data_IF_430153684026
#
_entry.id   IF_430153684026
#
_cell.length_a   1.000
_cell.length_b   1.000
_cell.length_c   1.000
_cell.angle_alpha   90.00
_cell.angle_beta   90.00
_cell.angle_gamma   90.00
#
_symmetry.space_group_name_H-M   'P 1'
#
loop_
_entity.id
_entity.type
_entity.pdbx_description
1 polymer ?
#
# COMPACT_ATOMS: atom_id res chain seq x y z
N UNK A 1 16.99 -5.56 17.76
CA UNK A 1 16.05 -6.86 17.32
C UNK A 1 16.62 -8.11 16.29
N UNK A 2 16.21 -7.71 15.13
CA UNK A 2 16.21 -8.25 14.08
C UNK A 2 17.44 -9.40 13.48
N UNK A 3 18.52 -8.55 14.33
CA UNK A 3 20.30 -9.41 14.13
C UNK A 3 19.81 -10.20 15.14
N UNK A 4 19.56 -10.13 15.86
CA UNK A 4 19.50 -11.58 17.08
C UNK A 4 18.45 -12.21 16.73
N UNK A 5 17.56 -12.06 16.28
CA UNK A 5 16.73 -13.30 15.99
C UNK A 5 17.07 -14.17 14.66
N UNK A 6 17.68 -13.32 13.41
CA UNK A 6 18.44 -13.87 13.01
C UNK A 6 19.71 -14.98 13.80
N UNK A 7 20.30 -14.79 14.34
CA UNK A 7 21.15 -15.31 15.00
C UNK A 7 20.95 -16.63 15.89
N UNK A 8 19.47 -16.36 16.41
CA UNK A 8 19.30 -16.75 17.56
C UNK A 8 18.10 -18.05 16.41
N UNK A 9 18.01 -18.08 15.86
CA UNK A 9 17.11 -19.36 15.13
C UNK A 9 17.07 -19.69 13.40
N UNK A 10 18.67 -20.19 13.65
CA UNK A 10 19.49 -20.29 12.34
C UNK A 10 18.90 -21.10 11.66
N UNK A 11 17.91 -22.04 11.73
CA UNK A 11 17.07 -22.96 10.93
C UNK A 11 15.80 -22.99 10.69
N UNK A 12 15.18 -21.27 10.90
CA UNK A 12 14.04 -20.75 10.83
C UNK A 12 14.29 -19.80 9.06
N UNK A 13 14.10 -19.91 8.20
CA UNK A 13 13.66 -19.54 6.82
C UNK A 13 13.40 -17.64 6.94
N UNK A 14 12.36 -17.48 8.06
CA UNK A 14 12.41 -16.16 8.38
C UNK A 14 13.14 -15.72 8.83
N UNK A 15 13.89 -16.16 10.17
CA UNK A 15 15.17 -15.62 10.82
C UNK A 15 16.05 -15.61 9.76
N UNK A 16 16.48 -16.36 8.98
CA UNK A 16 17.49 -16.07 7.42
C UNK A 16 17.53 -15.05 6.68
N UNK A 17 16.45 -15.08 6.48
CA UNK A 17 15.71 -13.90 5.41
C UNK A 17 15.66 -12.64 6.34
N UNK A 18 15.33 -12.57 7.64
CA UNK A 18 15.16 -11.11 7.91
C UNK A 18 16.90 -11.18 8.33
N UNK A 19 18.11 -11.47 8.62
CA UNK A 19 19.20 -11.85 8.68
C UNK A 19 19.41 -11.12 6.85
N UNK A 20 19.05 -11.82 6.11
CA UNK A 20 19.71 -11.34 4.92
C UNK A 20 19.08 -10.01 4.27
N UNK A 21 17.71 -9.28 4.81
CA UNK A 21 17.05 -8.32 4.74
C UNK A 21 18.24 -6.98 4.89
N UNK A 22 18.26 -7.43 6.69
CA UNK A 22 19.53 -6.36 7.32
C UNK A 22 20.63 -6.26 6.95
N UNK A 23 20.77 -7.16 6.53
CA UNK A 23 22.35 -7.18 5.56
C UNK A 23 22.34 -6.37 4.56
N UNK A 24 21.51 -6.39 3.69
CA UNK A 24 21.16 -5.12 2.24
C UNK A 24 21.03 -3.64 2.88
N UNK A 25 20.04 -3.62 4.08
CA UNK A 25 20.38 -2.30 4.56
C UNK A 25 21.76 -2.20 5.51
N UNK A 26 22.32 -2.88 5.44
CA UNK A 26 23.73 -2.57 6.14
C UNK A 26 24.91 -2.32 4.83
N UNK A 27 24.32 -2.72 3.87
CA UNK A 27 25.28 -2.20 2.59
C UNK A 27 24.82 -1.18 1.83
N UNK A 28 23.18 -0.73 2.28
CA UNK A 28 23.04 1.00 1.75
C UNK A 28 23.46 2.10 2.68
N UNK A 29 23.82 1.32 4.19
CA UNK A 29 24.03 2.29 4.90
C UNK A 29 25.75 2.03 4.61
N UNK A 30 26.40 1.60 4.29
CA UNK A 30 28.02 1.62 4.34
C UNK A 30 28.22 2.08 2.58
N UNK A 31 27.10 2.17 2.01
CA UNK A 31 27.42 2.44 0.86
C UNK A 31 27.16 4.39 0.30
N UNK A 32 26.33 4.29 1.69
CA UNK A 32 25.74 5.90 1.95
C UNK A 32 26.99 6.62 2.54
N UNK A 33 27.99 6.31 3.59
CA UNK A 33 28.80 6.29 4.36
C UNK A 33 29.93 6.64 3.51
N UNK A 34 30.17 5.79 2.29
CA UNK A 34 31.47 5.82 1.46
C UNK A 34 31.80 7.24 0.97
N UNK A 35 30.62 7.85 0.79
CA UNK A 35 30.50 9.41 0.27
C UNK A 35 31.55 10.10 0.17
N UNK A 36 32.47 11.04 -0.37
CA UNK A 36 32.76 11.98 -0.14
C UNK A 36 32.46 13.25 -0.67
N UNK A 37 30.96 13.58 0.27
CA UNK A 37 30.17 14.58 0.78
C UNK A 37 30.30 15.63 2.01
N UNK A 38 30.00 17.40 1.50
CA UNK A 38 30.36 17.64 2.87
C UNK A 38 29.11 18.01 3.75
N UNK A 39 28.19 16.95 3.20
CA UNK A 39 26.74 17.25 4.61
C UNK A 39 26.39 15.59 4.58
N UNK A 40 27.11 14.84 5.43
CA UNK A 40 26.90 13.97 5.95
C UNK A 40 25.16 13.96 7.07
N UNK A 41 24.52 13.18 6.74
CA UNK A 41 23.60 13.24 7.71
C UNK A 41 23.37 11.90 8.02
N UNK A 42 23.23 11.80 9.78
CA UNK A 42 23.11 10.48 10.65
C UNK A 42 22.48 9.16 9.96
N UNK A 43 23.46 8.01 9.32
CA UNK A 43 22.68 7.26 9.27
C UNK A 43 21.67 6.31 9.44
N UNK A 44 21.46 6.78 10.31
CA UNK A 44 20.29 6.54 11.14
C UNK A 44 18.15 6.95 10.56
N UNK A 45 18.48 8.06 9.62
CA UNK A 45 17.82 8.65 8.65
C UNK A 45 17.36 7.12 7.50
N UNK A 46 18.65 6.38 7.32
CA UNK A 46 18.20 5.20 6.24
C UNK A 46 17.18 4.26 7.07
N UNK A 47 17.78 3.85 8.49
CA UNK A 47 16.60 3.04 9.24
C UNK A 47 15.15 4.11 9.24
N UNK A 48 15.01 4.99 9.19
CA UNK A 48 13.19 6.05 9.25
C UNK A 48 13.29 5.79 7.92
N UNK A 49 13.96 6.07 6.70
CA UNK A 49 13.21 5.71 5.56
C UNK A 49 12.80 4.49 5.10
N UNK A 50 13.26 3.12 5.86
CA UNK A 50 12.53 1.95 5.64
C UNK A 50 10.93 1.99 6.64
N UNK A 51 11.03 2.40 7.32
CA UNK A 51 10.08 2.56 8.93
C UNK A 51 9.48 3.41 8.29
N UNK A 52 9.10 4.53 7.33
CA UNK A 52 8.12 5.38 7.00
C UNK A 52 6.63 5.54 7.21
N UNK A 53 6.33 3.61 6.87
CA UNK A 53 4.55 3.36 7.04
C UNK A 53 4.43 2.91 8.57
N UNK A 54 5.56 2.14 9.35
CA UNK A 54 5.54 1.74 10.81
C UNK A 54 6.02 3.33 11.66
N UNK A 55 6.34 4.32 11.44
CA UNK A 55 6.44 5.67 11.86
C UNK A 55 4.89 5.73 12.28
N UNK A 56 4.16 5.98 11.18
CA UNK A 56 2.08 6.35 11.44
C UNK A 56 1.88 5.85 12.70
N UNK A 57 1.92 4.29 12.89
CA UNK A 57 1.88 3.90 14.05
C UNK A 57 2.43 3.82 15.67
N UNK A 58 4.07 4.22 14.93
CA UNK A 58 5.05 4.30 16.29
C UNK A 58 4.79 5.46 16.59
N UNK A 59 4.48 6.73 15.79
CA UNK A 59 3.93 7.98 16.72
C UNK A 59 3.03 7.71 17.84
N UNK A 60 1.68 7.09 17.10
CA UNK A 60 0.87 6.83 18.16
C UNK A 60 0.99 6.33 19.46
N UNK A 61 1.90 5.00 19.37
CA UNK A 61 2.59 4.16 20.43
C UNK A 61 3.21 5.04 21.72
N UNK A 62 3.89 5.45 20.87
CA UNK A 62 5.15 6.33 21.72
C UNK A 62 4.49 7.34 22.17
N UNK A 63 3.46 8.26 22.10
CA UNK A 63 3.36 9.11 22.89
C UNK A 63 2.25 9.02 23.57
N UNK A 64 2.32 9.72 24.77
CA UNK A 64 1.74 9.74 25.47
C UNK A 64 0.08 9.85 25.27
N UNK A 65 -0.82 9.34 24.30
CA UNK A 65 -2.43 10.09 23.85
C UNK A 65 -3.18 9.32 24.44
N UNK A 66 -3.74 10.58 25.15
CA UNK A 66 -5.13 9.42 25.75
C UNK A 66 -5.93 8.79 25.13
N UNK A 67 -6.52 7.51 25.87
CA UNK A 67 -7.31 6.46 24.85
C UNK A 67 -8.51 7.11 23.85
N UNK A 68 -9.36 8.02 24.54
CA UNK A 68 -10.25 8.68 23.50
C UNK A 68 -9.67 10.04 22.69
N UNK A 69 -8.45 9.59 22.23
CA UNK A 69 -7.87 10.40 21.26
C UNK A 69 -8.59 10.99 19.86
N UNK A 70 -8.94 9.93 19.49
CA UNK A 70 -9.62 9.83 18.05
C UNK A 70 -11.15 10.16 18.34
N UNK A 71 -11.92 10.38 19.27
CA UNK A 71 -13.16 10.43 19.34
C UNK A 71 -13.53 11.84 20.04
N UNK A 72 -12.53 13.03 20.65
CA UNK A 72 -12.65 13.88 21.03
C UNK A 72 -12.59 14.56 20.15
N UNK A 73 -11.95 14.30 18.52
CA UNK A 73 -11.76 14.82 17.40
C UNK A 73 -13.21 15.88 17.02
N UNK A 74 -12.99 16.41 16.32
CA UNK A 74 -14.35 16.78 15.67
C UNK A 74 -14.81 16.21 14.10
N UNK A 75 -15.65 16.16 13.62
CA UNK A 75 -15.76 15.68 12.26
C UNK A 75 -14.77 15.72 11.56
N UNK A 76 -14.53 17.06 10.64
CA UNK A 76 -13.43 17.87 10.15
C UNK A 76 -11.87 17.24 10.33
N UNK A 77 -11.63 17.45 11.66
CA UNK A 77 -10.72 16.88 11.90
C UNK A 77 -10.29 15.06 11.83
N UNK A 78 -11.45 14.47 12.24
CA UNK A 78 -11.35 13.43 12.03
C UNK A 78 -11.27 12.52 10.65
N UNK A 79 -12.24 13.39 9.84
CA UNK A 79 -12.26 12.79 8.55
C UNK A 79 -11.00 12.99 7.76
N UNK A 80 -10.36 14.37 7.73
CA UNK A 80 -8.76 15.11 7.42
C UNK A 80 -7.56 13.80 8.00
N UNK A 81 -7.86 13.69 9.50
CA UNK A 81 -7.00 12.66 10.00
C UNK A 81 -7.01 10.97 8.82
N UNK A 82 -8.28 10.96 8.83
CA UNK A 82 -8.36 9.50 8.21
C UNK A 82 -8.03 9.28 6.60
N UNK A 83 -8.03 10.41 5.79
CA UNK A 83 -7.74 10.30 4.36
C UNK A 83 -6.48 10.93 4.22
N UNK A 84 -5.68 11.15 5.41
CA UNK A 84 -4.12 11.57 5.43
C UNK A 84 -3.42 9.95 6.13
N UNK A 85 -3.93 9.71 7.01
CA UNK A 85 -3.77 8.26 7.19
C UNK A 85 -3.77 7.05 6.55
N UNK A 86 -4.76 7.40 5.86
CA UNK A 86 -5.21 6.16 4.79
C UNK A 86 -5.03 6.56 3.84
N UNK A 87 -3.97 5.32 3.34
CA UNK A 87 -2.75 5.69 2.33
C UNK A 87 -2.54 5.26 0.80
N UNK A 88 -4.49 5.03 0.82
CA UNK A 88 -4.26 3.78 -0.94
C UNK A 88 -5.59 3.51 -1.02
N UNK A 89 -6.02 3.09 -2.51
CA UNK A 89 -6.80 2.18 -3.06
C UNK A 89 -6.60 1.28 -4.35
N UNK A 90 -6.55 0.42 -3.60
CA UNK A 90 -6.61 -0.86 -4.75
C UNK A 90 -7.87 -1.40 -5.27
N UNK A 91 -7.46 -2.22 -6.83
CA UNK A 91 -8.65 -3.09 -7.20
C UNK A 91 -7.84 -4.06 -8.09
N UNK A 92 -8.64 -5.42 -7.89
CA UNK A 92 -8.60 -6.78 -8.61
C UNK A 92 -9.81 -6.76 -9.18
N UNK A 93 -9.62 -6.83 -10.68
CA UNK A 93 -10.52 -7.00 -11.43
C UNK A 93 -10.54 -7.98 -12.31
N UNK A 94 -11.63 -8.86 -12.29
CA UNK A 94 -11.86 -10.45 -13.38
C UNK A 94 -12.77 -9.69 -14.58
N UNK A 95 -12.77 -10.06 -15.72
CA UNK A 95 -13.70 -9.23 -16.73
C UNK A 95 -14.60 -10.77 -16.71
N UNK A 96 -15.98 -10.76 -17.11
CA UNK A 96 -17.22 -11.53 -17.24
C UNK A 96 -17.07 -12.96 -17.39
N UNK A 97 -15.94 -12.86 -18.29
CA UNK A 97 -15.54 -14.53 -19.33
C UNK A 97 -14.38 -14.76 -18.75
N UNK A 98 -13.75 -14.53 -17.11
CA UNK A 98 -12.46 -14.70 -16.63
C UNK A 98 -11.47 -14.22 -18.05
N UNK A 99 -11.33 -13.47 -19.42
CA UNK A 99 -10.72 -13.01 -19.84
C UNK A 99 -9.38 -12.79 -19.43
N UNK A 100 -9.56 -11.70 -18.70
CA UNK A 100 -8.88 -10.85 -18.21
C UNK A 100 -8.91 -10.53 -16.86
N UNK A 101 -7.67 -10.24 -15.82
CA UNK A 101 -7.57 -10.14 -14.89
C UNK A 101 -6.43 -8.99 -14.78
N UNK A 102 -6.72 -7.80 -13.57
CA UNK A 102 -6.15 -6.46 -13.78
C UNK A 102 -5.85 -5.95 -12.36
N UNK A 103 -5.05 -6.44 -11.38
CA UNK A 103 -4.28 -5.96 -10.22
C UNK A 103 -3.95 -4.45 -10.17
N UNK A 104 -4.19 -3.74 -9.57
CA UNK A 104 -3.86 -2.41 -9.21
C UNK A 104 -4.08 -1.62 -8.39
N UNK A 105 -3.89 -0.61 -8.19
CA UNK A 105 -3.20 0.40 -6.97
C UNK A 105 -2.32 1.97 -7.05
N UNK A 106 -3.34 2.89 -6.37
CA UNK A 106 -2.80 3.99 -6.39
C UNK A 106 -2.74 4.45 -5.19
N UNK A 107 -1.34 5.09 -4.69
CA UNK A 107 -0.78 5.30 -3.32
C UNK A 107 -1.23 6.93 -3.45
N UNK A 108 -1.78 7.52 -1.58
CA UNK A 108 -1.99 8.47 -1.56
C UNK A 108 -1.07 8.68 -0.09
N UNK A 109 -0.45 9.57 -0.08
CA UNK A 109 0.68 10.12 0.85
C UNK A 109 1.11 12.11 0.45
N UNK A 110 1.62 12.37 1.12
CA UNK A 110 2.09 13.51 0.99
C UNK A 110 2.80 13.55 -0.55
N UNK A 111 2.75 14.69 -1.51
CA UNK A 111 2.99 14.98 -2.57
C UNK A 111 5.00 15.03 -2.50
N UNK A 112 5.22 15.46 -1.43
CA UNK A 112 6.47 15.85 -0.97
C UNK A 112 7.26 14.40 -1.31
N UNK A 113 6.30 13.18 -1.46
CA UNK A 113 7.26 11.84 -1.31
C UNK A 113 7.14 11.07 -2.85
N UNK A 114 6.70 12.36 -3.90
CA UNK A 114 6.85 11.95 -4.75
C UNK A 114 8.03 11.59 -5.71
N UNK A 115 9.43 11.71 -5.12
CA UNK A 115 10.56 11.17 -5.70
C UNK A 115 10.69 9.76 -5.73
N UNK A 116 10.34 9.15 -7.18
CA UNK A 116 9.89 8.07 -7.23
C UNK A 116 10.78 6.88 -8.17
N UNK A 117 11.17 5.98 -7.33
CA UNK A 117 12.18 4.79 -8.14
C UNK A 117 11.01 3.63 -8.39
N UNK A 118 10.96 3.64 -9.76
CA UNK A 118 9.99 1.79 -9.95
C UNK A 118 11.70 0.73 -9.83
N UNK A 119 11.52 -0.04 -9.02
CA UNK A 119 12.96 -1.04 -9.00
C UNK A 119 12.78 -2.50 -9.57
N UNK A 120 13.86 -2.81 -10.05
CA UNK A 120 13.61 -4.66 -10.53
C UNK A 120 15.03 -5.06 -9.69
N UNK A 121 14.50 -6.17 -9.07
CA UNK A 121 15.75 -6.78 -8.29
C UNK A 121 16.19 -8.50 -7.93
N UNK A 122 17.23 -8.77 -8.51
CA UNK A 122 17.50 -9.87 -9.13
C UNK A 122 18.49 -10.40 -8.17
N UNK A 123 18.06 -11.12 -6.74
CA UNK A 123 18.53 -11.61 -5.10
C UNK A 123 18.81 -12.70 -5.88
N UNK A 124 20.30 -13.10 -6.22
CA UNK A 124 20.78 -14.78 -6.34
C UNK A 124 21.22 -15.07 -4.57
N UNK A 125 20.57 -15.01 -3.80
CA UNK A 125 20.54 -15.30 -2.29
C UNK A 125 20.83 -17.05 -1.96
N UNK A 126 21.93 -17.28 -1.67
CA UNK A 126 22.12 -19.02 -1.97
C UNK A 126 21.25 -19.63 -0.24
N UNK A 127 20.16 -19.58 -0.51
CA UNK A 127 18.93 -20.10 0.39
C UNK A 127 17.87 -21.33 -0.49
N UNK A 128 17.96 -22.41 0.39
CA UNK A 128 16.63 -23.13 -0.02
C UNK A 128 15.14 -22.96 0.25
N UNK A 129 14.53 -22.09 0.71
CA UNK A 129 13.71 -21.41 1.03
C UNK A 129 13.38 -20.00 0.17
N UNK A 130 14.28 -19.60 -0.92
CA UNK A 130 14.21 -18.33 -1.30
C UNK A 130 13.20 -19.10 -2.92
N UNK A 131 11.66 -18.68 -2.35
CA UNK A 131 11.10 -18.77 -3.74
C UNK A 131 11.02 -17.73 -4.68
N UNK A 132 11.20 -16.60 -4.66
CA UNK A 132 11.47 -15.08 -5.35
C UNK A 132 12.86 -14.52 -5.33
N UNK A 133 13.44 -15.20 -6.21
CA UNK A 133 14.58 -14.32 -6.40
C UNK A 133 14.88 -12.86 -7.24
N UNK A 134 13.58 -13.01 -7.97
CA UNK A 134 13.25 -11.50 -9.01
C UNK A 134 12.01 -10.69 -8.59
N UNK A 135 11.81 -9.58 -8.35
CA UNK A 135 10.67 -8.79 -7.77
C UNK A 135 10.93 -7.55 -8.61
N UNK A 136 9.83 -6.99 -8.74
CA UNK A 136 9.72 -5.77 -9.65
C UNK A 136 8.80 -4.91 -8.78
N UNK A 137 8.75 -4.00 -8.50
CA UNK A 137 7.89 -2.97 -7.35
C UNK A 137 8.29 -1.30 -7.64
N UNK A 138 7.34 -0.74 -7.08
CA UNK A 138 7.47 0.80 -7.27
C UNK A 138 7.71 1.59 -5.80
N UNK A 139 8.48 2.30 -5.51
CA UNK A 139 9.30 2.82 -4.29
C UNK A 139 9.63 3.96 -4.52
N UNK A 140 10.67 4.45 -3.70
CA UNK A 140 11.18 5.31 -3.13
C UNK A 140 13.06 5.40 -3.37
N UNK A 141 13.91 6.32 -2.99
CA UNK A 141 15.07 6.62 -2.81
C UNK A 141 15.34 6.34 -1.68
N UNK A 142 16.34 4.77 -1.17
CA UNK A 142 16.43 4.44 -0.31
C UNK A 142 15.64 3.68 0.81
N UNK A 143 14.69 3.03 0.42
CA UNK A 143 13.79 2.71 0.61
C UNK A 143 14.24 1.00 -0.04
N UNK A 144 14.10 0.04 1.12
CA UNK A 144 14.02 -1.71 0.28
C UNK A 144 12.82 -2.25 0.12
N UNK A 145 12.50 -1.66 0.31
CA UNK A 145 11.29 -1.86 0.36
C UNK A 145 10.01 -0.83 -0.85
N UNK A 146 8.31 -1.45 -1.48
CA UNK A 146 7.59 -0.31 -2.03
C UNK A 146 7.03 0.76 -0.89
N UNK A 147 6.86 0.99 -0.03
CA UNK A 147 6.37 1.34 0.98
C UNK A 147 4.32 1.09 0.16
N UNK A 148 4.11 1.18 -1.35
CA UNK A 148 2.71 1.54 -1.16
C UNK A 148 1.34 1.38 -0.78
N UNK A 149 1.68 -0.86 -0.68
CA UNK A 149 2.60 -1.50 -1.62
C UNK A 149 2.13 -1.77 -3.30
N UNK A 150 2.86 -2.45 -3.91
CA UNK A 150 2.90 -2.90 -5.14
C UNK A 150 4.26 -3.88 -5.70
N UNK A 151 4.09 -5.31 -5.66
CA UNK A 151 4.84 -5.81 -6.35
C UNK A 151 4.60 -6.88 -6.87
N UNK A 152 5.30 -7.52 -7.97
CA UNK A 152 5.32 -8.46 -8.77
C UNK A 152 6.51 -9.64 -8.36
N UNK A 153 6.01 -10.50 -7.91
CA UNK A 153 7.01 -11.79 -7.57
C UNK A 153 7.18 -12.65 -8.86
N UNK A 154 8.57 -13.04 -9.07
CA UNK A 154 8.75 -14.29 -10.12
C UNK A 154 8.31 -15.28 -9.58
N UNK A 155 7.56 -15.60 -8.03
CA UNK A 155 6.83 -17.07 -7.68
C UNK A 155 5.45 -17.17 -8.23
N UNK A 156 5.11 -16.03 -8.66
CA UNK A 156 4.25 -16.08 -9.82
C UNK A 156 3.00 -15.31 -8.61
N UNK A 157 3.36 -14.63 -8.35
CA UNK A 157 2.18 -13.76 -7.16
C UNK A 157 2.40 -12.37 -7.29
N UNK A 158 1.13 -11.32 -6.62
CA UNK A 158 1.31 -9.93 -6.74
C UNK A 158 1.22 -9.39 -5.73
N UNK A 159 1.48 -8.72 -4.96
CA UNK A 159 1.26 -8.19 -3.87
C UNK A 159 0.45 -7.11 -3.49
N UNK A 160 -0.60 -6.59 -2.73
CA UNK A 160 -0.96 -5.04 -2.97
C UNK A 160 -1.54 -4.99 -1.66
N UNK A 161 -1.31 -3.53 -1.34
CA UNK A 161 -2.01 -3.42 -0.07
C UNK A 161 -2.44 -1.95 0.09
N UNK A 162 -3.82 -2.11 0.92
CA UNK A 162 -3.77 -0.29 1.75
C UNK A 162 -4.06 -0.63 3.07
N UNK A 163 -4.24 0.82 4.02
CA UNK A 163 -3.38 0.70 4.85
C UNK A 163 -4.69 0.94 5.54
N UNK A 164 -4.84 0.17 6.97
CA UNK A 164 -5.97 0.37 8.01
C UNK A 164 -5.33 1.20 8.86
N UNK A 165 -6.25 2.21 9.62
CA UNK A 165 -6.21 2.90 10.80
C UNK A 165 -6.81 1.82 11.87
N UNK A 166 -6.12 2.24 12.95
CA UNK A 166 -6.56 1.74 14.13
C UNK A 166 -6.72 2.89 15.19
N UNK A 167 -7.92 2.95 15.80
CA UNK A 167 -8.56 3.46 16.55
C UNK A 167 -8.70 3.27 17.79
N UNK A 168 -8.24 2.08 18.35
CA UNK A 168 -8.62 1.32 19.75
C UNK A 168 -7.32 1.84 19.95
N UNK A 169 -7.14 2.68 20.70
CA UNK A 169 -5.65 3.05 21.50
C UNK A 169 -5.37 1.78 22.54
N UNK A 170 -6.11 1.23 23.32
CA UNK A 170 -5.66 0.12 24.13
C UNK A 170 -4.21 -0.42 23.54
N UNK A 171 -4.82 -1.25 21.62
CA UNK A 171 -3.84 -1.70 21.55
C UNK A 171 -2.23 -1.12 20.87
N UNK A 172 -2.23 -0.23 20.89
CA UNK A 172 -1.09 0.24 20.77
C UNK A 172 -0.17 0.16 22.24
N UNK A 173 -0.68 -0.39 22.94
CA UNK A 173 -0.01 -0.41 24.40
C UNK A 173 0.73 -1.62 24.36
N UNK A 174 0.34 -2.26 23.69
CA UNK A 174 1.17 -3.67 22.88
C UNK A 174 1.73 -4.21 22.27
N UNK A 175 2.64 -2.62 21.22
CA UNK A 175 3.54 -2.54 20.36
C UNK A 175 4.77 -1.99 21.25
N UNK A 176 6.13 -3.37 21.04
CA UNK A 176 7.07 -3.60 21.58
C UNK A 176 8.37 -3.70 20.60
N UNK A 177 9.42 -3.13 21.15
CA UNK A 177 11.12 -3.11 20.30
C UNK A 177 11.33 -4.51 20.11
N UNK A 178 10.53 -5.77 20.71
CA UNK A 178 10.61 -6.79 20.20
C UNK A 178 9.64 -7.26 19.51
N UNK A 179 9.54 -6.64 18.46
CA UNK A 179 8.85 -7.06 17.23
C UNK A 179 10.24 -6.94 15.80
N UNK A 180 9.09 -7.39 14.57
CA UNK A 180 9.94 -7.24 13.40
C UNK A 180 8.87 -6.06 12.56
N UNK A 181 9.57 -5.01 12.47
CA UNK A 181 8.80 -3.66 11.54
C UNK A 181 8.31 -4.48 10.38
N UNK A 182 6.85 -3.92 9.53
CA UNK A 182 5.83 -4.42 8.62
C UNK A 182 7.28 -4.38 7.53
N UNK A 183 7.83 -3.72 6.83
CA UNK A 183 8.97 -3.73 5.99
C UNK A 183 9.51 -4.63 5.88
N UNK A 184 9.99 -5.06 7.27
CA UNK A 184 11.15 -6.31 7.29
C UNK A 184 10.39 -7.64 7.27
N UNK A 185 8.98 -7.55 7.60
CA UNK A 185 8.18 -9.17 7.36
C UNK A 185 7.94 -8.87 6.17
N UNK A 186 7.48 -7.88 5.22
CA UNK A 186 7.08 -8.01 3.97
C UNK A 186 7.75 -8.31 3.34
N UNK A 187 9.01 -7.78 2.96
CA UNK A 187 10.19 -7.83 2.90
C UNK A 187 10.44 -9.71 2.41
N UNK A 188 10.56 -10.14 3.78
CA UNK A 188 10.65 -11.27 3.92
C UNK A 188 9.73 -12.82 3.54
N UNK A 189 8.56 -12.33 3.51
CA UNK A 189 7.32 -13.27 3.07
C UNK A 189 7.31 -13.00 1.48
N UNK A 190 7.97 -11.73 1.40
CA UNK A 190 7.83 -12.22 -0.66
C UNK A 190 8.96 -12.75 -1.03
N UNK A 191 9.91 -12.81 -0.42
CA UNK A 191 11.06 -13.89 -0.62
C UNK A 191 11.02 -15.29 -0.39
N UNK A 192 9.74 -15.64 0.48
CA UNK A 192 10.01 -17.14 0.88
C UNK A 192 8.69 -17.79 0.90
N UNK A 193 7.75 -16.75 0.12
CA UNK A 193 6.49 -17.30 0.47
C UNK A 193 6.03 -18.19 -0.90
N UNK A 194 5.21 -19.33 -0.89
CA UNK A 194 5.35 -20.24 -2.02
C UNK A 194 3.60 -20.16 -2.23
N UNK A 195 2.87 -19.14 -1.72
CA UNK A 195 1.13 -19.29 -2.27
C UNK A 195 1.19 -17.90 -1.17
N UNK A 196 -0.60 -17.87 -1.46
CA UNK A 196 -0.68 -16.78 -0.51
C UNK A 196 -0.95 -17.10 1.05
N UNK A 197 -1.28 -18.22 1.33
CA UNK A 197 -1.66 -18.89 2.96
C UNK A 197 -0.18 -18.62 4.02
N UNK A 198 0.62 -19.38 2.74
CA UNK A 198 2.12 -19.04 3.35
C UNK A 198 2.64 -17.83 3.35
N UNK A 199 2.16 -16.74 2.83
CA UNK A 199 2.46 -15.37 2.91
C UNK A 199 1.92 -15.12 4.13
N UNK A 200 0.56 -15.05 4.48
CA UNK A 200 0.24 -14.63 5.49
C UNK A 200 0.40 -14.80 7.14
N UNK A 201 0.90 -16.66 6.81
CA UNK A 201 1.63 -17.22 8.00
C UNK A 201 3.46 -16.34 8.17
N UNK A 202 3.70 -15.65 7.74
CA UNK A 202 4.70 -15.15 7.68
C UNK A 202 5.25 -14.00 8.51
N UNK A 203 3.44 -13.21 7.64
CA UNK A 203 3.76 -11.96 8.75
C UNK A 203 2.82 -11.80 9.81
N UNK A 204 2.12 -13.15 10.55
CA UNK A 204 1.89 -13.48 12.00
C UNK A 204 3.49 -13.54 12.67
N UNK A 205 4.53 -13.76 12.07
CA UNK A 205 6.17 -13.61 12.66
C UNK A 205 6.50 -12.52 13.34
N UNK A 206 6.93 -12.46 14.29
CA UNK A 206 7.16 -10.95 15.10
C UNK A 206 6.32 -9.70 14.92
N UNK A 207 4.79 -10.20 14.61
CA UNK A 207 3.92 -9.00 14.54
C UNK A 207 4.28 -7.81 14.89
N UNK A 208 4.53 -7.00 14.91
CA UNK A 208 5.04 -5.46 15.23
C UNK A 208 3.81 -4.63 15.98
N UNK A 209 2.45 -4.56 15.47
CA UNK A 209 1.68 -4.14 15.18
C UNK A 209 1.70 -2.80 14.19
N UNK A 210 2.69 -2.44 13.72
CA UNK A 210 3.15 -0.94 12.99
C UNK A 210 2.97 -1.03 11.46
N UNK A 211 2.40 -0.42 10.80
CA UNK A 211 1.78 -0.12 9.71
C UNK A 211 0.48 -1.43 9.24
N UNK A 212 -0.36 -1.34 9.67
CA UNK A 212 -1.26 -1.97 9.92
C UNK A 212 -2.10 -1.84 8.87
N UNK A 213 -2.16 -2.89 8.04
CA UNK A 213 -2.48 -2.87 6.67
C UNK A 213 -3.25 -3.83 6.65
N UNK A 214 -4.11 -4.02 5.18
CA UNK A 214 -4.63 -5.02 4.34
C UNK A 214 -3.76 -4.95 3.44
N UNK A 215 -3.10 -6.36 3.10
CA UNK A 215 -2.77 -7.33 2.21
C UNK A 215 -3.81 -7.69 1.18
N UNK A 216 -3.09 -8.03 -0.22
CA UNK A 216 -4.19 -8.96 -0.74
C UNK A 216 -2.67 -9.33 -1.85
N UNK A 217 -2.81 -11.01 -1.07
CA UNK A 217 -2.03 -12.06 -2.12
C UNK A 217 -2.40 -12.66 -3.53
N UNK A 218 -2.30 -11.92 -4.25
CA UNK A 218 -2.40 -12.80 -5.71
C UNK A 218 -1.67 -13.95 -6.61
N UNK A 219 -2.37 -14.81 -6.29
CA UNK A 219 -1.54 -16.07 -6.80
C UNK A 219 -2.25 -16.10 -8.31
N UNK A 220 -1.17 -15.61 -9.57
CA UNK A 220 -1.06 -15.96 -10.57
C UNK A 220 -1.46 -17.55 -10.99
N UNK A 221 -0.86 -18.48 -10.29
CA UNK A 221 -0.67 -19.92 -10.88
C UNK A 221 -1.84 -20.27 -10.65
N UNK A 222 -3.24 -20.12 -9.92
CA UNK A 222 -4.27 -20.72 -10.02
C UNK A 222 -4.89 -19.69 -10.41
N UNK A 223 -4.93 -19.07 -11.24
CA UNK A 223 -5.89 -18.53 -12.54
C UNK A 223 -5.55 -19.36 -13.98
N UNK A 224 -6.83 -19.57 -14.42
CA UNK A 224 -7.03 -19.85 -16.21
C UNK A 224 -8.08 -18.82 -16.78
N UNK A 225 -7.16 -18.00 -17.46
CA UNK A 225 -8.01 -17.12 -18.19
C UNK A 225 -9.08 -17.81 -19.29
N UNK A 226 -9.83 -17.31 -18.86
CA UNK A 226 -11.49 -18.11 -19.79
C UNK A 226 -11.80 -19.82 -19.66
N UNK A 227 -11.33 -19.80 -18.17
CA UNK A 227 -11.72 -20.97 -17.56
C UNK A 227 -12.04 -21.50 -15.93
N UNK A 228 -10.95 -20.85 -15.67
CA UNK A 228 -11.09 -21.04 -13.78
C UNK A 228 -10.08 -20.20 -13.09
N UNK A 229 -10.85 -19.61 -11.70
CA UNK A 229 -9.87 -18.99 -10.72
C UNK A 229 -10.07 -19.87 -9.87
N UNK A 230 -9.07 -20.76 -9.42
CA UNK A 230 -8.94 -22.10 -8.50
C UNK A 230 -8.75 -21.32 -6.93
N UNK A 231 -9.03 -22.24 -6.02
CA UNK A 231 -9.18 -21.31 -4.80
C UNK A 231 -7.57 -21.53 -4.24
N UNK A 232 -7.18 -20.59 -3.55
CA UNK A 232 -6.16 -19.86 -3.41
C UNK A 232 -5.42 -18.69 -3.70
N UNK A 233 -6.54 -18.23 -5.18
CA UNK A 233 -6.23 -17.41 -6.28
C UNK A 233 -5.91 -15.80 -5.71
N UNK A 234 -6.59 -15.46 -4.40
CA UNK A 234 -6.83 -14.22 -3.44
C UNK A 234 -6.92 -14.83 -1.73
N UNK A 235 -5.69 -14.43 -1.32
CA UNK A 235 -5.31 -14.28 0.07
C UNK A 235 -5.82 -12.86 0.27
N UNK A 236 -6.37 -12.20 1.40
CA UNK A 236 -6.51 -11.25 1.80
C UNK A 236 -5.98 -10.97 3.61
N UNK A 237 -5.03 -11.09 3.70
CA UNK A 237 -4.40 -10.58 5.00
C UNK A 237 -4.51 -9.21 5.72
N UNK A 238 -4.82 -9.16 6.64
CA UNK A 238 -5.17 -8.21 8.15
C UNK A 238 -4.36 -8.60 9.35
N UNK A 239 -3.88 -6.93 9.19
CA UNK A 239 -3.02 -6.72 10.22
C UNK A 239 -3.06 -5.66 11.29
N UNK A 240 -3.62 -5.74 12.77
CA UNK A 240 -3.25 -5.05 13.92
C UNK A 240 -2.36 -5.22 14.98
N UNK A 241 -2.44 -3.89 16.01
CA UNK A 241 -1.23 -4.77 17.16
C UNK A 241 -1.78 -6.61 17.79
N UNK A 242 -1.23 -7.10 17.66
CA UNK A 242 -1.62 -8.76 18.58
C UNK A 242 -1.82 -9.74 17.82
N UNK A 243 -2.44 -9.00 15.97
CA UNK A 243 -3.23 -9.80 15.67
C UNK A 243 -3.19 -9.76 14.18
N UNK A 244 -2.81 -10.92 13.73
CA UNK A 244 -3.07 -11.73 11.96
C UNK A 244 -4.39 -12.03 11.61
N UNK A 245 -4.91 -11.17 10.76
CA UNK A 245 -6.25 -12.28 9.99
C UNK A 245 -6.11 -12.61 8.73
N UNK A 246 -6.22 -13.67 8.28
CA UNK A 246 -6.54 -14.08 6.84
C UNK A 246 -7.30 -14.77 6.22
N UNK A 247 -7.74 -14.99 4.94
CA UNK A 247 -8.89 -15.99 4.33
C UNK A 247 -8.93 -15.67 3.06
N UNK A 248 -8.71 -16.71 2.49
CA UNK A 248 -9.44 -16.65 0.85
C UNK A 248 -10.09 -16.27 0.32
N UNK A 249 -10.54 -15.22 -0.04
CA UNK A 249 -11.83 -14.46 -0.48
C UNK A 249 -11.51 -14.75 -2.52
N UNK A 250 -11.06 -16.00 -2.73
CA UNK A 250 -11.20 -16.33 -4.55
C UNK A 250 -12.64 -16.14 -5.04
N UNK A 251 -13.58 -16.76 -4.14
CA UNK A 251 -14.83 -16.25 -4.07
C UNK A 251 -15.15 -15.49 -4.72
N UNK A 252 -15.09 -14.31 -3.94
CA UNK A 252 -15.39 -13.11 -4.13
C UNK A 252 -14.48 -12.81 -5.27
N UNK A 253 -13.52 -12.79 -5.37
CA UNK A 253 -12.43 -12.12 -7.10
C UNK A 253 -13.90 -12.65 -7.79
N UNK A 254 -13.96 -14.10 -8.02
CA UNK A 254 -15.15 -14.86 -9.27
C UNK A 254 -16.41 -13.86 -9.38
N UNK A 255 -16.83 -13.51 -8.50
CA UNK A 255 -17.84 -11.89 -8.38
C UNK A 255 -17.40 -11.12 -9.42
N UNK A 256 -16.54 -11.03 -9.39
CA UNK A 256 -16.01 -9.78 -10.54
C UNK A 256 -14.77 -8.93 -9.96
N UNK A 257 -15.08 -8.98 -9.24
CA UNK A 257 -13.81 -7.58 -8.06
C UNK A 257 -13.38 -7.93 -6.71
N UNK A 258 -12.28 -7.62 -6.71
CA UNK A 258 -12.01 -7.26 -5.11
C UNK A 258 -11.54 -5.58 -4.90
N UNK A 259 -11.75 -4.95 -3.73
CA UNK A 259 -11.83 -3.39 -3.82
C UNK A 259 -11.15 -3.27 -2.44
N UNK A 260 -9.80 -2.43 -2.34
CA UNK A 260 -9.28 -1.94 -1.08
C UNK A 260 -9.80 -0.40 -0.97
N UNK A 261 -9.70 -0.03 0.53
CA UNK A 261 -9.61 1.60 0.20
C UNK A 261 -9.43 1.73 2.02
N UNK A 262 -8.66 1.37 2.78
CA UNK A 262 -8.27 1.78 4.22
C UNK A 262 -9.37 1.39 4.86
N UNK A 263 -10.16 0.43 5.16
CA UNK A 263 -11.66 0.20 5.79
C UNK A 263 -11.38 -1.13 6.02
N UNK A 264 -10.94 -2.17 7.29
CA UNK A 264 -11.00 -3.38 6.97
C UNK A 264 -11.88 -4.20 6.55
N UNK A 265 -11.61 -5.34 6.15
CA UNK A 265 -12.74 -6.39 5.74
C UNK A 265 -12.93 -7.19 6.46
N UNK A 266 -11.95 -7.84 7.13
CA UNK A 266 -11.99 -9.23 8.44
C UNK A 266 -13.09 -8.28 9.46
N UNK A 267 -14.48 -8.26 9.60
CA UNK A 267 -15.28 -8.03 11.18
C UNK A 267 -14.61 -8.29 12.06
N UNK A 268 -13.92 -9.43 12.85
CA UNK A 268 -12.85 -9.39 13.65
C UNK A 268 -11.65 -7.66 13.57
N UNK A 269 -11.16 -7.90 12.65
CA UNK A 269 -10.23 -6.34 12.48
C UNK A 269 -11.00 -5.28 12.81
N UNK A 270 -11.67 -5.24 12.18
CA UNK A 270 -13.25 -4.25 11.88
C UNK A 270 -13.67 -3.67 13.66
N UNK A 271 -13.90 -4.60 14.08
CA UNK A 271 -14.07 -4.39 15.37
C UNK A 271 -13.72 -4.31 16.57
N UNK A 272 -12.35 -4.71 16.42
CA UNK A 272 -11.36 -4.53 17.53
C UNK A 272 -10.18 -3.28 16.88
N UNK A 273 -10.32 -2.80 15.78
CA UNK A 273 -9.88 -1.81 15.75
C UNK A 273 -10.44 -0.65 16.15
N UNK A 274 -11.93 -0.80 16.86
CA UNK A 274 -12.65 0.01 16.98
C UNK A 274 -13.65 0.80 15.87
N UNK A 275 -13.78 0.95 14.65
CA UNK A 275 -14.50 0.98 13.33
C UNK A 275 -15.95 1.16 13.81
N UNK A 276 -16.65 0.48 14.61
CA UNK A 276 -18.04 0.32 15.19
C UNK A 276 -18.13 1.77 15.88
N UNK A 277 -17.26 2.08 16.78
CA UNK A 277 -17.67 3.99 17.72
C UNK A 277 -17.76 4.93 16.77
N UNK A 278 -16.82 4.83 16.07
CA UNK A 278 -16.34 5.38 14.54
C UNK A 278 -17.49 5.75 13.65
N UNK A 279 -18.23 4.76 13.32
CA UNK A 279 -19.35 4.92 12.44
C UNK A 279 -20.46 5.03 13.30
N UNK A 280 -20.50 5.10 14.50
CA UNK A 280 -21.74 4.92 15.58
C UNK A 280 -21.72 6.75 15.94
N UNK A 281 -20.38 7.46 16.18
CA UNK A 281 -20.39 8.37 16.29
C UNK A 281 -20.52 9.93 14.83
N UNK A 282 -20.02 9.21 13.72
CA UNK A 282 -19.25 9.62 12.89
C UNK A 282 -20.27 9.45 11.89
N UNK A 283 -21.32 7.97 11.47
CA UNK A 283 -21.71 7.80 10.08
C UNK A 283 -21.24 7.09 9.21
N UNK A 284 -21.97 6.92 8.37
CA UNK A 284 -21.52 5.66 7.42
C UNK A 284 -20.52 5.67 6.61
N UNK A 285 -19.62 7.02 6.50
CA UNK A 285 -18.42 7.12 5.46
C UNK A 285 -17.44 6.72 6.13
N UNK A 286 -17.76 5.64 7.41
CA UNK A 286 -16.24 5.63 7.59
C UNK A 286 -16.31 3.80 7.78
N UNK A 287 -17.84 3.32 7.49
CA UNK A 287 -18.05 2.12 7.36
C UNK A 287 -17.37 1.15 6.36
N UNK A 288 -17.05 0.08 6.04
CA UNK A 288 -16.92 -0.78 5.02
C UNK A 288 -17.50 -0.73 3.94
N UNK A 289 -19.10 -0.90 4.02
CA UNK A 289 -19.31 -1.32 3.24
C UNK A 289 -19.92 0.85 2.46
N UNK A 290 -19.92 1.50 3.14
CA UNK A 290 -20.73 3.00 2.45
C UNK A 290 -19.65 4.18 2.61
N UNK A 291 -18.45 3.59 2.56
CA UNK A 291 -17.62 4.40 2.63
C UNK A 291 -17.66 5.36 0.84
N UNK A 292 -17.31 6.78 0.68
CA UNK A 292 -17.18 7.10 -0.52
C UNK A 292 -17.01 6.11 -1.76
N UNK A 293 -15.41 5.30 -1.16
CA UNK A 293 -14.27 4.86 -2.23
C UNK A 293 -15.65 3.59 -2.44
N UNK A 294 -15.98 2.67 -1.54
CA UNK A 294 -16.63 1.42 -1.40
C UNK A 294 -18.06 1.51 -2.41
N UNK A 295 -18.50 2.91 -2.22
CA UNK A 295 -19.40 3.28 -3.20
C UNK A 295 -19.13 3.68 -4.54
N UNK A 296 -18.07 4.28 -4.78
CA UNK A 296 -17.55 4.17 -6.16
C UNK A 296 -16.81 3.33 -6.61
N UNK A 297 -16.24 2.56 -6.11
CA UNK A 297 -15.70 1.26 -6.63
C UNK A 297 -16.77 0.04 -7.10
N UNK A 298 -17.96 0.10 -6.40
CA UNK A 298 -19.08 -0.70 -6.62
C UNK A 298 -19.97 -0.29 -7.98
N UNK A 299 -19.56 1.07 -8.36
CA UNK A 299 -20.22 2.07 -9.37
C UNK A 299 -19.02 1.34 -11.01
N UNK A 300 -17.96 1.82 -10.29
CA UNK A 300 -17.20 1.63 -11.46
C UNK A 300 -16.48 0.68 -11.80
N UNK A 301 -15.82 -0.33 -10.93
CA UNK A 301 -15.13 -1.44 -11.39
C UNK A 301 -15.62 -2.35 -12.15
N UNK A 302 -17.27 -2.63 -12.47
CA UNK A 302 -17.64 -3.35 -13.73
C UNK A 302 -17.25 -2.69 -14.76
N UNK A 303 -16.92 -1.28 -14.76
CA UNK A 303 -16.49 -0.83 -16.11
C UNK A 303 -15.04 -1.20 -16.99
N UNK A 304 -14.46 -1.87 -15.75
CA UNK A 304 -13.15 -2.22 -16.77
C UNK A 304 -13.05 -3.38 -17.19
N UNK A 305 -12.78 -3.30 -18.60
CA UNK A 305 -12.61 -4.62 -19.65
C UNK A 305 -11.27 -4.63 -20.31
N UNK A 306 -10.59 -3.29 -20.51
CA UNK A 306 -9.21 -3.37 -20.74
C UNK A 306 -8.19 -2.56 -19.55
N UNK A 307 -6.94 -2.35 -20.25
CA UNK A 307 -6.00 -1.65 -19.29
C UNK A 307 -6.42 0.19 -19.48
N UNK A 308 -7.01 0.63 -20.41
CA UNK A 308 -7.61 2.10 -20.41
C UNK A 308 -8.87 2.10 -19.10
N UNK A 309 -10.07 1.22 -18.94
CA UNK A 309 -10.69 1.16 -17.71
C UNK A 309 -10.11 1.02 -16.37
N UNK A 310 -9.22 0.18 -16.66
CA UNK A 310 -8.51 -0.12 -15.36
C UNK A 310 -7.65 1.46 -14.95
N UNK A 311 -7.04 2.07 -15.98
CA UNK A 311 -6.34 3.15 -15.28
C UNK A 311 -7.24 4.26 -15.70
N UNK A 312 -8.44 4.10 -15.48
CA UNK A 312 -9.51 5.34 -15.32
C UNK A 312 -10.15 4.92 -14.08
N UNK A 313 -10.42 4.03 -13.94
CA UNK A 313 -11.02 3.44 -12.39
C UNK A 313 -9.47 4.24 -11.09
N UNK A 314 -8.85 3.40 -11.69
CA UNK A 314 -7.35 3.75 -10.26
C UNK A 314 -7.30 5.17 -10.55
N UNK A 315 -7.72 5.80 -11.40
CA UNK A 315 -7.24 7.42 -11.24
C UNK A 315 -8.58 8.36 -11.22
N UNK A 316 -9.70 8.00 -10.83
CA UNK A 316 -11.17 8.83 -10.78
C UNK A 316 -11.12 9.28 -9.64
N UNK A 317 -11.37 10.52 -10.16
CA UNK A 317 -11.95 11.57 -9.45
C UNK A 317 -12.74 12.65 -10.57
N UNK A 318 -13.74 13.06 -10.02
CA UNK A 318 -14.79 13.68 -10.35
C UNK A 318 -15.14 14.32 -9.39
N UNK A 319 -14.96 15.08 -8.05
CA UNK A 319 -15.75 15.07 -6.54
C UNK A 319 -16.69 16.28 -6.84
N UNK A 320 -16.22 17.41 -7.86
CA UNK A 320 -17.46 18.13 -8.31
C UNK A 320 -18.77 17.51 -8.41
N UNK A 321 -19.05 16.80 -9.42
CA UNK A 321 -19.95 16.28 -9.72
C UNK A 321 -20.68 15.03 -9.16
N UNK A 322 -19.61 14.12 -9.02
CA UNK A 322 -19.84 12.83 -8.30
C UNK A 322 -20.64 12.86 -6.88
N UNK A 323 -21.95 12.67 -6.74
CA UNK A 323 -22.93 12.39 -5.89
C UNK A 323 -22.05 11.67 -4.23
N UNK A 324 -21.37 10.32 -4.79
CA UNK A 324 -20.72 10.32 -3.61
C UNK A 324 -19.31 10.87 -2.77
N UNK A 325 -19.01 11.60 -3.75
CA UNK A 325 -17.96 12.49 -3.25
C UNK A 325 -18.16 13.85 -2.67
N UNK A 326 -19.32 14.07 -2.53
CA UNK A 326 -20.43 15.31 -1.35
C UNK A 326 -19.26 16.51 -1.62
N UNK A 327 -18.95 16.60 -2.83
CA UNK A 327 -17.90 17.95 -2.75
C UNK A 327 -16.36 18.17 -2.46
N UNK A 328 -16.12 16.81 -1.88
CA UNK A 328 -14.76 16.76 -0.88
C UNK A 328 -13.79 15.73 -2.19
N UNK A 329 -12.58 16.68 -2.55
CA UNK A 329 -11.74 16.25 -3.19
C UNK A 329 -10.95 14.97 -3.06
N UNK A 330 -10.91 14.54 -1.66
CA UNK A 330 -10.62 13.26 -1.03
C UNK A 330 -11.77 12.40 -1.10
N UNK A 331 -12.87 12.21 -1.07
CA UNK A 331 -14.44 11.53 -1.00
C UNK A 331 -14.02 10.76 -2.67
N UNK A 332 -12.96 10.10 -3.28
CA UNK A 332 -12.56 9.39 -4.68
C UNK A 332 -11.48 8.67 -4.55
N UNK A 333 -11.71 7.67 -5.60
CA UNK A 333 -10.41 6.67 -5.75
C UNK A 333 -9.06 7.18 -5.47
N UNK A 334 -9.10 8.58 -6.07
CA UNK A 334 -7.24 9.16 -6.28
C UNK A 334 -7.77 10.47 -5.87
N UNK A 335 -7.58 10.66 -4.55
CA UNK A 335 -7.87 11.88 -4.01
C UNK A 335 -6.74 13.25 -4.11
N UNK A 336 -7.69 14.41 -4.31
CA UNK A 336 -6.79 15.28 -4.73
C UNK A 336 -7.23 16.45 -3.33
N UNK A 337 -6.07 16.24 -2.60
CA UNK A 337 -6.11 16.99 -1.16
C UNK A 337 -6.05 18.95 -1.47
N UNK A 338 -5.10 18.72 -2.58
CA UNK A 338 -4.38 20.29 -3.01
C UNK A 338 -6.04 20.88 -3.63
N UNK A 339 -6.87 20.37 -4.10
CA UNK A 339 -7.80 21.06 -4.60
C UNK A 339 -9.08 21.23 -3.32
N UNK A 340 -8.82 21.03 -2.25
CA UNK A 340 -10.05 20.89 -1.12
C UNK A 340 -10.12 22.88 -0.72
N UNK A 341 -10.84 23.09 -0.33
CA UNK A 341 -11.09 24.87 -0.18
C UNK A 341 -10.66 24.97 1.32
N UNK A 342 -9.70 26.15 1.30
CA UNK A 342 -9.56 26.67 2.69
C UNK A 342 -8.36 26.07 3.69
N UNK A 343 -8.69 25.94 4.70
CA UNK A 343 -7.62 25.42 5.69
C UNK A 343 -7.08 23.91 5.54
N UNK A 344 -8.46 23.25 4.68
CA UNK A 344 -7.92 21.99 4.34
C UNK A 344 -7.48 21.52 3.07
N UNK A 345 -7.06 22.25 2.32
CA UNK A 345 -6.07 22.15 1.09
C UNK A 345 -5.09 22.06 1.67
N UNK A 346 -4.08 20.91 0.82
CA UNK A 346 -3.11 20.62 1.38
C UNK A 346 -1.97 19.88 0.36
N UNK A 347 -0.86 20.15 0.15
CA UNK A 347 -0.27 19.31 -1.42
C UNK A 347 0.29 17.38 -0.19
N UNK A 348 -1.34 16.77 -0.50
CA UNK A 348 -1.19 15.00 0.08
C UNK A 348 -2.86 14.58 -0.89
N UNK A 349 -2.62 13.27 -1.06
CA UNK A 349 -3.34 12.35 -1.83
C UNK A 349 -2.44 11.44 -2.71
N UNK A 350 -3.64 11.07 -3.41
CA UNK A 350 -3.26 9.86 -4.40
C UNK A 350 -2.29 10.91 -5.39
N UNK A 351 -0.56 10.08 -5.65
CA UNK A 351 0.35 10.63 -6.67
C UNK A 351 0.94 9.36 -6.98
N UNK A 352 -0.02 8.27 -7.34
CA UNK A 352 0.56 7.31 -8.78
C UNK A 352 -0.56 6.27 -9.22
N UNK A 353 -0.35 5.69 -10.16
CA UNK A 353 -1.19 4.21 -9.42
C UNK A 353 -0.38 3.69 -10.79
N UNK A 354 -0.30 2.36 -10.05
CA UNK A 354 0.45 0.57 -10.80
C UNK A 354 -0.87 0.04 -11.31
N UNK A 355 -0.72 -0.49 -12.24
CA UNK A 355 -1.03 -1.72 -12.47
C UNK A 355 -0.54 -3.02 -13.23
N UNK A 356 -0.97 -3.81 -13.06
CA UNK A 356 -0.59 -5.15 -14.07
C UNK A 356 -2.22 -6.05 -14.67
N UNK A 357 -1.74 -6.62 -15.97
CA UNK A 357 -2.60 -7.13 -16.61
C UNK A 357 -2.16 -8.69 -16.30
N UNK A 358 -2.77 -9.98 -16.38
CA UNK A 358 -2.32 -11.39 -16.28
C UNK A 358 -1.15 -11.96 -16.59
N UNK A 359 -1.02 -11.54 -18.29
CA UNK A 359 0.04 -11.74 -18.91
C UNK A 359 1.19 -11.04 -18.84
N UNK A 360 1.18 -9.79 -18.39
CA UNK A 360 1.90 -9.07 -18.21
C UNK A 360 2.97 -8.81 -16.94
N UNK A 361 2.10 -9.73 -15.68
CA UNK A 361 2.68 -9.84 -14.21
C UNK A 361 3.68 -11.12 -14.53
N UNK A 362 3.24 -11.96 -15.68
CA UNK A 362 4.00 -13.12 -15.85
C UNK A 362 5.27 -12.77 -16.25
N UNK A 363 5.57 -11.61 -17.10
CA UNK A 363 6.96 -11.00 -17.32
C UNK A 363 7.36 -9.97 -16.27
N UNK A 364 6.90 -9.66 -15.23
CA UNK A 364 7.19 -8.71 -13.87
C UNK A 364 7.06 -7.41 -14.80
N UNK A 365 5.92 -7.40 -15.67
CA UNK A 365 5.62 -5.78 -16.03
C UNK A 365 4.67 -5.74 -15.50
N UNK A 366 4.62 -3.94 -15.85
CA UNK A 366 3.32 -3.27 -15.28
C UNK A 366 3.27 -1.71 -16.06
N UNK A 367 1.97 -1.14 -15.96
CA UNK A 367 2.27 -0.19 -15.98
C UNK A 367 1.93 0.95 -15.19
N UNK A 368 2.52 1.60 -15.09
CA UNK A 368 3.07 2.99 -13.87
C UNK A 368 2.54 4.43 -14.24
N UNK A 369 2.31 5.09 -13.80
CA UNK A 369 1.72 6.91 -13.91
C UNK A 369 2.74 7.11 -12.64
N UNK A 370 3.83 8.52 -12.17
CA UNK A 370 3.47 9.06 -11.05
C UNK A 370 2.80 10.66 -11.14
N UNK A 371 2.45 11.15 -10.29
CA UNK A 371 1.89 12.53 -10.09
C UNK A 371 0.12 12.44 -9.23
N UNK A 372 -0.33 13.22 -9.60
CA UNK A 372 -1.55 13.27 -8.61
C UNK A 372 -2.78 12.90 -9.76
N UNK A 373 -3.63 12.89 -9.58
CA UNK A 373 -4.78 12.42 -10.52
C UNK A 373 -5.24 13.94 -11.26
N UNK A 374 -5.49 13.15 -13.11
CA UNK A 374 -6.14 14.78 -13.25
C UNK A 374 -7.31 14.66 -14.20
N UNK A 375 -8.20 13.96 -13.26
CA UNK A 375 -9.37 14.14 -13.33
C UNK A 375 -9.59 12.47 -14.35
N UNK A 376 -11.14 12.66 -14.75
CA UNK A 376 -11.66 11.81 -15.95
C UNK A 376 -11.65 12.41 -17.01
N UNK A 377 -12.09 11.51 -18.23
CA UNK A 377 -11.96 12.32 -19.42
C UNK A 377 -12.71 13.35 -20.22
N UNK A 378 -13.73 13.17 -19.12
CA UNK A 378 -15.21 14.33 -19.16
C UNK A 378 -15.35 14.87 -17.88
N UNK A 379 -13.86 15.09 -17.20
CA UNK A 379 -13.62 15.60 -16.00
C UNK A 379 -12.57 15.95 -15.11
N UNK A 380 -11.86 16.61 -16.25
CA UNK A 380 -10.58 16.94 -16.36
C UNK A 380 -10.40 17.82 -14.87
N UNK A 381 -9.36 17.56 -14.79
CA UNK A 381 -8.65 17.91 -12.95
C UNK A 381 -7.13 19.15 -13.63
N UNK A 382 -7.02 20.22 -13.19
CA UNK A 382 -5.80 20.33 -13.94
C UNK A 382 -4.63 19.76 -12.92
N UNK A 383 -3.64 19.51 -13.67
CA UNK A 383 -2.27 18.96 -13.22
C UNK A 383 -1.90 19.76 -11.92
N UNK A 384 -1.66 18.83 -11.28
CA UNK A 384 -0.68 19.66 -9.50
C UNK A 384 0.44 20.27 -10.29
N UNK A 385 0.64 21.98 -9.15
CA UNK A 385 1.86 22.59 -9.59
C UNK A 385 2.08 22.93 -8.38
N UNK A 386 3.63 22.82 -7.87
CA UNK A 386 4.27 23.40 -6.80
C UNK A 386 4.02 24.82 -6.45
N UNK A 387 3.94 25.75 -7.72
CA UNK A 387 3.62 26.91 -7.38
C UNK A 387 2.59 27.56 -6.70
N UNK A 388 1.59 26.09 -6.32
CA UNK A 388 0.49 26.21 -5.59
C UNK A 388 0.54 26.29 -3.64
N UNK A 389 2.00 25.88 -3.50
CA UNK A 389 2.53 25.45 -2.27
C UNK A 389 3.80 25.44 -2.08
N UNK A 390 4.24 26.91 -2.71
CA UNK A 390 5.79 27.06 -2.22
C UNK A 390 6.84 26.82 -1.20
N UNK A 391 5.83 26.80 0.03
CA UNK A 391 6.21 26.78 1.64
C UNK A 391 6.42 25.34 1.94
N UNK A 392 6.28 24.23 0.87
CA UNK A 392 6.59 22.75 1.14
C UNK A 392 7.82 22.72 0.44
N UNK A 393 8.43 21.69 1.10
CA UNK A 393 9.97 21.47 0.39
C UNK A 393 9.62 20.18 -0.65
N UNK A 394 10.29 20.75 -1.74
CA UNK A 394 9.93 19.41 -2.45
C UNK A 394 11.48 19.70 -3.56
N UNK A 395 12.34 19.41 -3.15
CA UNK A 395 13.51 19.27 -3.64
C UNK A 395 14.10 18.26 -4.67
N UNK A 396 14.20 18.00 -5.63
CA UNK A 396 14.88 17.54 -7.08
C UNK A 396 13.14 16.85 -7.66
N UNK A 397 12.16 17.17 -7.10
CA UNK A 397 10.73 16.95 -7.70
C UNK A 397 10.60 18.15 -8.97
N UNK A 398 9.62 17.22 -10.40
CA UNK A 398 9.28 18.04 -11.29
C UNK A 398 8.39 19.61 -10.44
N UNK A 399 8.32 20.71 -11.07
CA UNK A 399 7.45 21.77 -10.93
C UNK A 399 6.01 21.70 -10.88
N UNK A 400 5.99 20.45 -12.17
CA UNK A 400 4.54 19.97 -12.61
C UNK A 400 4.51 18.53 -12.76
N UNK A 401 3.25 18.51 -12.56
CA UNK A 401 2.73 16.78 -12.76
C UNK A 401 2.07 16.55 -13.60
N UNK A 402 2.14 16.79 -14.76
CA UNK A 402 1.66 16.16 -16.37
C UNK A 402 2.38 14.89 -16.84
N UNK A 403 2.50 13.67 -16.37
CA UNK A 403 2.98 12.56 -16.49
C UNK A 403 2.29 11.55 -17.57
N UNK A 404 2.90 10.70 -18.37
CA UNK A 404 1.83 10.16 -19.12
C UNK A 404 2.71 8.37 -18.66
N UNK A 405 1.35 7.43 -18.85
CA UNK A 405 1.70 5.97 -18.70
C UNK A 405 3.06 5.34 -19.17
N UNK A 406 3.54 4.82 -18.30
CA UNK A 406 4.86 4.18 -19.01
C UNK A 406 4.85 2.73 -18.46
N UNK A 407 5.01 1.93 -19.43
CA UNK A 407 5.73 0.64 -18.99
C UNK A 407 6.72 0.42 -18.41
N UNK A 408 6.80 -0.46 -17.10
CA UNK A 408 7.61 -0.90 -16.37
C UNK A 408 7.92 -2.77 -16.08
N UNK A 409 9.43 -3.00 -17.04
CA UNK A 409 9.60 -3.90 -16.96
C UNK A 409 11.39 -4.26 -16.83
N UNK A 410 11.50 -5.14 -15.83
CA UNK A 410 13.34 -6.32 -16.15
C UNK A 410 13.59 -5.92 -17.03
N UNK A 411 14.97 -5.28 -16.85
CA UNK A 411 15.47 -5.54 -18.38
C UNK A 411 16.97 -6.52 -17.99
N UNK A 412 16.79 -7.69 -17.07
CA UNK A 412 17.57 -8.51 -17.55
C UNK A 412 17.76 -9.39 -18.21
N UNK A 413 18.42 -9.81 -19.03
CA UNK A 413 18.88 -10.66 -20.39
C UNK A 413 19.11 -12.35 -19.82
#
# INVERSE_FOLDING_TARGET
MGRQFAAANPQSAVARHTGFVLAQLQGLIDGYLARNDTVVRDPFVLHLLNAVGDMLDLQTALNNTKEDHFMRMSQSEFTTFFQKAGHCSALIRVTPGLEKIFMGHSSWFVYAATLRIFKNYLLKLNDKDLSSPLISFSSYPGFLESLDDFYILDSGMVVLQTTNSVFNMSLYKTVKPQSLLAWQRVRVANQIARNGSHWAWVMTQQNSGTYNNQYMVIDLRKIRPNASIDDGALTVVEQIPTLVVSSDQTGLLRTGYFPSYNVPFHETVYNLSGYPDVVKQRGLDFSYQMAPRAKIFRREAPRVFDAAGMAAVLRFNEFADDPYSEGDACNSICCRGDLRKGSDAGAFGCYDTKFTEFQLAKHLTSYAISGPSRGSAGHPLSPFAWSQFPNVSHAGLPSVYDFNWVAMSPLFN
#
